data_IF_035346734351
#
_entry.id   IF_035346734351
#
_cell.length_a   1.000
_cell.length_b   1.000
_cell.length_c   1.000
_cell.angle_alpha   90.00
_cell.angle_beta   90.00
_cell.angle_gamma   90.00
#
_symmetry.space_group_name_H-M   'P 1'
#
loop_
_entity.id
_entity.type
_entity.pdbx_description
1 polymer ?
#
# COMPACT_ATOMS: atom_id res chain seq x y z
N UNK A 1 -5.62 -36.10 13.40
CA UNK A 1 -3.96 -36.15 12.17
C UNK A 1 -3.38 -34.40 12.40
N UNK A 2 -2.43 -34.23 13.03
CA UNK A 2 -1.87 -32.96 12.92
C UNK A 2 -0.87 -33.09 11.56
N UNK A 3 -1.31 -32.10 10.77
CA UNK A 3 -0.07 -31.91 9.94
C UNK A 3 0.90 -31.29 9.94
N UNK A 4 2.04 -32.14 9.77
CA UNK A 4 3.35 -31.56 9.99
C UNK A 4 3.36 -29.76 10.02
N UNK A 5 4.07 -28.74 10.38
CA UNK A 5 4.35 -27.53 9.92
C UNK A 5 4.95 -27.19 9.02
N UNK A 6 5.99 -27.80 8.66
CA UNK A 6 7.16 -28.60 7.47
C UNK A 6 6.53 -28.66 6.06
N UNK A 7 5.28 -28.71 6.25
CA UNK A 7 4.69 -29.93 5.24
C UNK A 7 3.63 -28.79 4.82
N UNK A 8 3.03 -27.90 6.18
CA UNK A 8 2.31 -26.72 5.39
C UNK A 8 3.06 -25.56 4.50
N UNK A 9 4.28 -24.97 5.02
CA UNK A 9 5.31 -24.60 4.53
C UNK A 9 5.68 -24.96 2.97
N UNK A 10 5.88 -25.96 2.60
CA UNK A 10 6.52 -26.72 1.73
C UNK A 10 5.03 -26.57 0.28
N UNK A 11 4.26 -26.90 1.21
CA UNK A 11 2.52 -26.90 -0.08
C UNK A 11 2.32 -25.79 -0.44
N UNK A 12 2.57 -24.75 0.55
CA UNK A 12 2.16 -23.03 0.30
C UNK A 12 2.91 -22.56 -0.15
N UNK A 13 4.65 -22.87 -0.60
CA UNK A 13 5.37 -22.41 -1.50
C UNK A 13 5.13 -23.13 -3.00
N UNK A 14 4.77 -24.08 -2.74
CA UNK A 14 4.62 -24.71 -4.02
C UNK A 14 3.26 -24.61 -4.96
N UNK A 15 2.28 -24.17 -4.19
CA UNK A 15 1.30 -23.59 -4.82
C UNK A 15 1.02 -21.96 -5.07
N UNK A 16 2.03 -21.68 -4.13
CA UNK A 16 2.25 -19.76 -4.91
C UNK A 16 3.09 -19.67 -6.36
N UNK A 17 3.88 -20.46 -6.35
CA UNK A 17 4.29 -20.94 -8.24
C UNK A 17 3.95 -20.96 -9.23
N UNK A 18 2.43 -21.85 -8.90
CA UNK A 18 1.18 -22.78 -9.35
C UNK A 18 0.18 -21.26 -9.83
N UNK A 19 -0.48 -21.00 -8.85
CA UNK A 19 -1.00 -20.13 -8.60
C UNK A 19 -1.11 -18.24 -9.78
N UNK A 20 0.16 -18.55 -10.42
CA UNK A 20 0.78 -17.17 -11.44
C UNK A 20 -0.51 -17.21 -12.55
N UNK A 21 -1.02 -18.53 -12.97
CA UNK A 21 -1.89 -18.79 -14.16
C UNK A 21 -2.75 -18.65 -13.62
N UNK A 22 -3.65 -18.79 -12.32
CA UNK A 22 -5.19 -19.02 -12.33
C UNK A 22 -5.38 -17.81 -12.04
N UNK A 23 -6.49 -17.31 -12.72
CA UNK A 23 -7.60 -16.50 -12.64
C UNK A 23 -8.97 -16.59 -11.49
N UNK A 24 -8.07 -16.34 -10.09
CA UNK A 24 -8.72 -15.82 -8.86
C UNK A 24 -9.91 -15.03 -8.90
N UNK A 25 -9.52 -13.88 -10.08
CA UNK A 25 -10.39 -12.33 -9.73
C UNK A 25 -12.18 -12.60 -9.99
N UNK A 26 -12.42 -13.88 -10.58
CA UNK A 26 -13.61 -14.10 -10.60
C UNK A 26 -14.28 -14.47 -9.93
N UNK A 27 -13.69 -14.87 -8.95
CA UNK A 27 -14.52 -15.61 -7.46
C UNK A 27 -14.56 -14.78 -6.57
N UNK A 28 -13.93 -13.39 -6.51
CA UNK A 28 -14.38 -12.00 -5.62
C UNK A 28 -15.61 -11.91 -6.23
N UNK A 29 -16.28 -11.43 -7.52
CA UNK A 29 -17.07 -10.93 -7.91
C UNK A 29 -18.51 -12.02 -7.46
N UNK A 30 -18.13 -13.61 -8.26
CA UNK A 30 -19.06 -14.32 -7.65
C UNK A 30 -18.49 -15.45 -7.01
N UNK A 31 -18.88 -15.29 -5.53
CA UNK A 31 -18.21 -16.46 -4.60
C UNK A 31 -18.99 -17.20 -4.88
N UNK A 32 -18.88 -18.34 -5.62
CA UNK A 32 -18.77 -19.88 -5.38
C UNK A 32 -17.78 -20.76 -4.77
N UNK A 33 -18.62 -21.33 -3.93
CA UNK A 33 -17.72 -22.01 -2.87
C UNK A 33 -17.12 -21.35 -2.25
N UNK A 34 -17.54 -20.54 -1.24
CA UNK A 34 -17.43 -19.60 -0.32
C UNK A 34 -16.99 -20.40 1.02
N UNK A 35 -16.66 -20.46 1.58
CA UNK A 35 -16.29 -21.37 2.74
C UNK A 35 -15.83 -20.44 4.12
N UNK A 36 -15.78 -19.14 3.79
CA UNK A 36 -15.41 -18.01 5.15
C UNK A 36 -16.61 -16.92 5.05
N UNK A 37 -17.54 -16.25 6.12
CA UNK A 37 -18.03 -14.93 5.93
C UNK A 37 -17.13 -13.97 6.54
N UNK A 38 -16.68 -12.75 6.31
CA UNK A 38 -15.94 -11.68 6.72
C UNK A 38 -17.12 -10.60 7.01
N UNK A 39 -17.26 -10.72 8.43
CA UNK A 39 -18.30 -9.28 9.28
C UNK A 39 -17.60 -8.67 9.04
N UNK A 40 -17.46 -7.09 8.49
CA UNK A 40 -17.13 -5.82 8.80
C UNK A 40 -18.06 -4.79 8.86
N UNK A 41 -18.42 -4.20 10.04
CA UNK A 41 -19.17 -3.29 10.33
C UNK A 41 -20.36 -3.55 10.01
N UNK A 42 -21.38 -2.61 8.79
CA UNK A 42 -22.59 -3.38 8.55
C UNK A 42 -22.78 -4.37 7.10
N UNK A 43 -21.37 -4.78 7.13
CA UNK A 43 -21.06 -5.63 5.85
C UNK A 43 -20.43 -6.60 5.62
N UNK A 44 -21.03 -7.97 4.93
CA UNK A 44 -20.87 -9.12 5.22
C UNK A 44 -19.68 -9.39 3.47
N UNK A 45 -18.40 -10.09 3.75
CA UNK A 45 -18.25 -10.53 2.25
C UNK A 45 -17.92 -11.92 2.33
N UNK A 46 -18.75 -12.74 1.61
CA UNK A 46 -18.50 -14.35 1.41
C UNK A 46 -16.92 -14.52 0.63
N UNK A 47 -16.16 -14.96 1.32
CA UNK A 47 -14.47 -15.33 0.89
C UNK A 47 -14.03 -16.56 0.97
N UNK A 48 -12.74 -16.82 0.58
CA UNK A 48 -12.45 -18.50 0.69
C UNK A 48 -10.64 -18.44 1.56
N UNK A 49 -11.44 -19.22 2.23
CA UNK A 49 -9.90 -19.36 3.45
C UNK A 49 -8.69 -19.48 2.61
N UNK A 50 -8.67 -20.55 1.69
CA UNK A 50 -7.58 -20.84 0.82
C UNK A 50 -6.70 -19.81 0.52
N UNK A 51 -7.72 -18.70 -0.42
CA UNK A 51 -7.24 -17.51 -1.06
C UNK A 51 -6.53 -16.52 -0.38
N UNK A 52 -7.33 -16.05 1.27
CA UNK A 52 -7.01 -15.31 2.30
C UNK A 52 -5.83 -15.73 2.79
N UNK A 53 -5.35 -16.90 2.84
CA UNK A 53 -4.24 -17.52 3.65
C UNK A 53 -3.20 -17.22 3.38
N UNK A 54 -3.37 -18.02 1.91
CA UNK A 54 -2.39 -17.42 0.88
C UNK A 54 -1.33 -16.29 0.41
N UNK A 55 -2.53 -15.34 0.47
CA UNK A 55 -1.93 -13.92 -0.15
C UNK A 55 -1.74 -12.88 1.36
N UNK A 56 -2.41 -13.07 2.48
CA UNK A 56 -2.45 -12.49 3.70
C UNK A 56 -2.09 -13.20 5.24
N UNK A 57 -0.77 -12.82 5.45
CA UNK A 57 -0.05 -13.83 6.93
C UNK A 57 -0.96 -13.13 7.78
N UNK A 58 -1.66 -11.90 8.03
CA UNK A 58 -2.87 -11.66 8.67
C UNK A 58 -4.05 -12.45 8.84
N UNK A 59 -4.90 -13.03 7.71
CA UNK A 59 -5.41 -13.71 7.76
C UNK A 59 -5.02 -15.08 7.76
N UNK A 60 -4.84 -15.63 7.66
CA UNK A 60 -3.56 -17.02 7.85
C UNK A 60 -3.64 -17.17 9.17
N UNK A 61 -2.82 -16.24 10.46
CA UNK A 61 -3.57 -16.44 11.63
C UNK A 61 -4.32 -16.23 11.97
N UNK A 62 -5.43 -15.14 11.76
CA UNK A 62 -6.94 -15.06 12.10
C UNK A 62 -7.47 -16.54 12.10
N UNK A 63 -7.57 -17.19 10.69
CA UNK A 63 -8.44 -18.22 10.27
C UNK A 63 -7.74 -19.69 11.27
N UNK A 64 -6.39 -19.47 11.36
CA UNK A 64 -5.90 -20.92 12.03
C UNK A 64 -6.64 -21.13 13.43
N UNK A 65 -6.64 -19.61 14.09
CA UNK A 65 -7.01 -19.22 15.74
C UNK A 65 -8.37 -19.62 15.75
N UNK A 66 -9.07 -19.19 15.02
CA UNK A 66 -10.69 -19.45 14.64
C UNK A 66 -11.41 -21.09 15.07
N UNK A 67 -11.93 -21.28 16.43
CA UNK A 67 -12.45 -22.68 16.30
C UNK A 67 -13.92 -22.85 15.92
N UNK A 68 -14.37 -23.94 15.99
CA UNK A 68 -15.70 -23.94 15.87
C UNK A 68 -16.85 -23.57 14.75
N UNK A 69 -17.61 -22.75 15.03
CA UNK A 69 -18.68 -21.96 13.92
C UNK A 69 -17.86 -20.45 14.02
N UNK A 70 -16.68 -20.23 14.69
CA UNK A 70 -16.38 -18.28 13.89
C UNK A 70 -15.61 -19.16 13.01
N UNK A 71 -15.24 -20.71 12.88
CA UNK A 71 -14.32 -20.90 11.12
C UNK A 71 -15.06 -20.47 10.42
N UNK A 72 -16.26 -20.43 10.26
CA UNK A 72 -17.45 -19.90 9.03
C UNK A 72 -17.74 -18.32 9.17
N UNK A 73 -17.82 -17.40 10.01
CA UNK A 73 -18.12 -15.90 10.41
C UNK A 73 -16.78 -15.36 11.51
N UNK A 74 -15.79 -15.06 10.72
CA UNK A 74 -14.78 -14.14 10.84
C UNK A 74 -15.65 -12.59 11.12
N UNK A 75 -15.33 -12.22 12.33
CA UNK A 75 -15.42 -10.70 12.44
C UNK A 75 -14.19 -9.89 12.53
N UNK A 76 -13.90 -8.61 11.91
CA UNK A 76 -12.90 -7.84 12.08
C UNK A 76 -13.19 -6.58 12.38
N UNK A 77 -12.34 -6.12 13.51
CA UNK A 77 -12.64 -4.76 14.27
C UNK A 77 -12.20 -3.97 13.38
N UNK A 78 -12.00 -2.79 13.59
CA UNK A 78 -11.53 -1.23 13.07
C UNK A 78 -11.85 -0.12 12.39
N UNK A 79 -11.31 1.17 12.06
CA UNK A 79 -11.83 2.32 12.20
C UNK A 79 -11.71 2.55 10.08
N UNK A 80 -11.23 1.57 9.61
CA UNK A 80 -11.06 1.54 8.06
C UNK A 80 -12.16 1.85 7.46
N UNK A 81 -12.29 2.19 5.82
CA UNK A 81 -13.53 2.90 5.74
C UNK A 81 -13.84 1.48 4.39
N UNK A 82 -15.15 1.25 4.94
CA UNK A 82 -15.42 0.21 4.15
C UNK A 82 -15.19 -0.25 3.24
N UNK A 83 -15.20 1.11 2.04
CA UNK A 83 -14.98 0.50 0.47
C UNK A 83 -13.22 0.07 0.45
N UNK A 84 -12.84 0.63 1.42
CA UNK A 84 -11.36 0.41 1.55
C UNK A 84 -11.12 -0.37 1.41
N UNK A 85 -11.21 -1.23 2.57
CA UNK A 85 -11.28 -3.27 2.74
C UNK A 85 -11.89 -3.69 1.59
N UNK A 86 -12.70 -3.65 0.63
CA UNK A 86 -13.41 -4.06 -0.09
C UNK A 86 -12.39 -4.22 -1.45
N UNK A 87 -12.26 -3.01 -1.53
CA UNK A 87 -10.85 -2.86 -2.34
C UNK A 87 -9.70 -3.37 -2.29
N UNK A 88 -9.17 -4.10 -1.01
CA UNK A 88 -8.23 -4.35 -0.83
C UNK A 88 -8.21 -5.55 -0.90
N UNK A 89 -9.34 -6.30 -0.02
CA UNK A 89 -9.96 -7.61 -0.12
C UNK A 89 -10.00 -8.12 -1.90
N UNK A 90 -10.64 -7.40 -2.74
CA UNK A 90 -10.12 -7.55 -4.87
C UNK A 90 -8.67 -7.94 -4.59
N UNK A 91 -7.98 -7.22 -3.78
CA UNK A 91 -6.47 -6.76 -4.18
C UNK A 91 -6.20 -8.59 -3.91
N UNK A 92 -6.59 -9.04 -2.86
CA UNK A 92 -6.05 -10.24 -2.61
C UNK A 92 -6.19 -10.95 -3.47
N UNK A 93 -7.64 -11.13 -4.37
CA UNK A 93 -7.65 -11.99 -5.27
C UNK A 93 -7.16 -11.71 -6.63
N UNK A 94 -5.98 -11.19 -6.75
CA UNK A 94 -5.55 -10.27 -8.25
C UNK A 94 -6.13 -9.57 -8.80
N UNK A 95 -7.34 -8.61 -8.35
CA UNK A 95 -7.55 -7.40 -8.97
C UNK A 95 -6.67 -6.03 -8.72
N UNK A 96 -6.31 -5.69 -9.89
CA UNK A 96 -5.28 -4.17 -9.82
C UNK A 96 -6.23 -3.03 -8.73
N UNK A 97 -5.27 -2.67 -7.90
CA UNK A 97 -5.63 -0.88 -7.69
C UNK A 97 -5.67 -0.49 -9.08
N UNK A 98 -6.57 0.55 -9.22
CA UNK A 98 -6.51 1.69 -10.01
C UNK A 98 -5.35 2.65 -10.27
N UNK A 99 -5.26 3.19 -11.12
CA UNK A 99 -3.65 3.74 -11.10
C UNK A 99 -4.53 5.62 -11.00
N UNK A 100 -5.84 5.76 -11.24
CA UNK A 100 -6.27 7.33 -10.89
C UNK A 100 -6.50 7.64 -9.68
N UNK A 101 -6.51 6.49 -8.81
CA UNK A 101 -6.60 6.88 -7.21
C UNK A 101 -5.49 8.05 -6.97
N UNK A 102 -6.38 8.96 -5.47
CA UNK A 102 -5.28 10.58 -5.33
C UNK A 102 -4.85 9.86 -4.43
N UNK A 103 -4.04 10.59 -3.88
CA UNK A 103 -2.86 10.70 -2.43
C UNK A 103 -3.89 10.12 -1.15
N UNK A 104 -4.99 10.41 -0.56
CA UNK A 104 -5.85 10.12 0.23
C UNK A 104 -6.42 8.57 -0.31
N UNK A 105 -7.08 8.17 -1.44
CA UNK A 105 -7.32 6.99 -1.45
C UNK A 105 -6.17 6.06 -1.16
N UNK A 106 -4.95 6.41 -1.98
CA UNK A 106 -3.98 5.40 -1.14
C UNK A 106 -3.18 5.37 -0.08
N UNK A 107 -3.29 6.26 0.59
CA UNK A 107 -2.95 6.19 2.14
C UNK A 107 -4.29 5.24 2.95
N UNK A 108 -5.23 5.42 2.54
CA UNK A 108 -5.86 4.46 3.18
C UNK A 108 -6.21 3.09 2.82
N UNK A 109 -5.54 2.50 1.89
CA UNK A 109 -5.44 1.35 1.07
C UNK A 109 -3.97 1.08 1.62
N UNK A 110 -3.30 1.51 1.63
CA UNK A 110 -1.74 1.73 2.74
C UNK A 110 -2.35 0.71 3.91
N UNK A 111 -3.08 1.66 4.64
CA UNK A 111 -3.54 1.40 6.26
C UNK A 111 -3.95 0.19 6.19
N UNK A 112 -4.64 -0.23 5.53
CA UNK A 112 -5.30 -1.43 5.17
C UNK A 112 -4.37 -2.32 4.93
N UNK A 113 -3.52 -2.34 4.03
CA UNK A 113 -2.68 -3.22 3.40
C UNK A 113 -1.87 -3.60 4.33
N UNK A 114 -1.03 -2.72 5.05
CA UNK A 114 -0.27 -3.20 6.53
C UNK A 114 -1.22 -3.60 7.50
N UNK A 115 -1.95 -3.45 7.71
CA UNK A 115 -2.71 -4.39 8.93
C UNK A 115 -3.24 -5.34 8.01
N UNK A 116 -3.46 -5.84 7.08
CA UNK A 116 -3.64 -7.36 6.30
C UNK A 116 -2.23 -7.95 5.76
N UNK A 117 -0.84 -7.39 6.28
CA UNK A 117 0.20 -7.54 5.99
C UNK A 117 0.57 -7.98 4.52
N UNK A 118 -0.03 -7.08 3.21
CA UNK A 118 0.28 -7.15 2.20
C UNK A 118 1.60 -6.30 2.02
N UNK A 119 2.62 -6.87 2.26
CA UNK A 119 3.39 -5.99 1.83
C UNK A 119 3.66 -5.46 0.46
N UNK A 120 4.06 -5.96 -0.88
CA UNK A 120 3.90 -5.56 -1.99
C UNK A 120 2.50 -4.44 -2.48
N UNK A 121 1.73 -4.63 -1.79
CA UNK A 121 0.13 -3.70 -2.20
C UNK A 121 0.78 -2.50 -0.63
N UNK A 122 1.40 -2.36 0.15
CA UNK A 122 1.89 -1.44 1.26
C UNK A 122 3.03 -0.83 0.45
N UNK A 123 4.07 -1.42 0.19
CA UNK A 123 4.99 -0.52 -0.78
C UNK A 123 4.57 0.09 -2.00
N UNK A 124 3.54 -0.68 -3.08
CA UNK A 124 3.14 0.12 -3.85
C UNK A 124 2.56 1.43 -4.08
N UNK A 125 1.90 1.74 -2.60
CA UNK A 125 1.10 2.29 -1.63
C UNK A 125 2.32 3.83 -1.62
N UNK A 126 3.19 2.94 -0.82
CA UNK A 126 4.09 3.73 0.00
C UNK A 126 4.98 4.87 -1.47
N UNK A 127 5.72 4.16 -2.63
CA UNK A 127 6.49 4.72 -3.69
C UNK A 127 5.39 5.21 -4.57
N UNK A 128 3.61 5.17 -4.47
CA UNK A 128 3.05 6.35 -5.57
C UNK A 128 2.71 7.65 -4.54
N UNK A 129 2.85 6.94 -3.15
CA UNK A 129 2.59 8.20 -2.03
C UNK A 129 3.68 9.51 -2.23
N UNK A 130 5.01 8.85 -2.12
CA UNK A 130 6.08 9.64 -2.24
C UNK A 130 6.97 10.11 -3.40
N UNK A 131 6.54 9.65 -4.45
CA UNK A 131 6.69 10.05 -5.76
C UNK A 131 5.82 11.49 -6.25
N UNK A 132 4.07 11.11 -5.61
CA UNK A 132 3.56 12.16 -5.73
C UNK A 132 3.99 13.76 -5.26
N UNK A 133 4.42 13.06 -3.71
CA UNK A 133 4.88 14.36 -2.79
C UNK A 133 5.76 15.40 -3.58
N UNK A 134 6.86 14.30 -4.02
CA UNK A 134 7.78 15.14 -4.46
C UNK A 134 7.71 15.69 -5.90
N UNK A 135 7.02 15.54 -6.83
CA UNK A 135 6.41 16.27 -7.90
C UNK A 135 5.80 17.42 -7.09
N UNK A 136 5.01 17.23 -6.18
CA UNK A 136 4.46 18.33 -5.77
C UNK A 136 5.26 19.60 -5.28
N UNK A 137 6.18 18.71 -4.54
CA UNK A 137 7.26 19.50 -3.54
C UNK A 137 8.07 20.71 -4.90
N UNK A 138 8.53 19.86 -5.75
CA UNK A 138 9.07 20.44 -6.91
C UNK A 138 8.41 22.02 -7.92
N UNK A 139 6.80 21.26 -7.54
CA UNK A 139 6.11 22.33 -8.46
C UNK A 139 6.09 23.82 -7.75
N UNK A 140 5.67 23.33 -6.05
CA UNK A 140 6.02 24.73 -5.31
C UNK A 140 7.18 25.67 -5.16
N UNK A 141 8.10 24.44 -5.36
CA UNK A 141 9.95 24.90 -5.49
C UNK A 141 10.10 25.73 -6.30
N UNK A 142 9.06 25.28 -7.97
CA UNK A 142 8.93 26.66 -8.84
C UNK A 142 8.57 27.90 -8.81
N UNK A 143 7.31 27.46 -7.87
CA UNK A 143 6.22 28.50 -7.45
C UNK A 143 7.00 29.73 -6.55
N UNK A 144 7.84 29.39 -5.97
CA UNK A 144 8.58 30.28 -4.66
C UNK A 144 9.65 31.13 -5.37
N UNK A 145 10.54 30.43 -6.15
CA UNK A 145 11.39 30.63 -7.00
C UNK A 145 11.03 31.80 -8.30
N UNK A 146 9.28 31.35 -9.20
CA UNK A 146 9.13 32.43 -9.82
C UNK A 146 8.48 33.68 -9.14
N UNK A 147 8.23 33.80 -8.11
CA UNK A 147 7.31 34.74 -7.03
C UNK A 147 8.19 35.25 -5.87
N UNK A 148 9.66 34.80 -6.08
CA UNK A 148 10.66 35.16 -5.07
C UNK A 148 10.33 35.30 -3.38
N UNK A 149 9.32 34.43 -3.35
CA UNK A 149 8.88 34.34 -2.00
C UNK A 149 9.88 33.45 -1.44
N UNK A 150 10.84 34.48 -0.06
CA UNK A 150 11.75 33.84 0.77
C UNK A 150 10.99 33.30 2.03
N UNK A 151 9.93 33.35 2.15
CA UNK A 151 9.22 32.52 3.43
C UNK A 151 8.69 31.06 2.69
N UNK A 152 8.13 30.98 1.36
CA UNK A 152 8.01 29.86 1.12
C UNK A 152 9.05 28.24 0.76
N UNK A 153 10.34 29.42 0.33
CA UNK A 153 11.70 28.54 0.33
C UNK A 153 12.17 28.38 1.61
N UNK A 154 12.03 28.88 2.61
CA UNK A 154 12.37 29.16 3.71
C UNK A 154 11.84 27.43 4.41
N UNK A 155 10.29 27.38 4.25
CA UNK A 155 9.20 26.23 4.48
C UNK A 155 9.61 24.93 3.69
N UNK A 156 10.22 24.75 2.72
CA UNK A 156 10.09 24.01 1.28
C UNK A 156 11.26 23.65 2.05
N UNK A 157 12.86 24.38 2.26
CA UNK A 157 13.74 23.65 2.75
C UNK A 157 13.87 22.76 4.15
N UNK A 158 12.72 22.81 4.97
CA UNK A 158 12.81 22.12 5.95
C UNK A 158 11.83 20.80 5.72
N UNK A 159 10.79 20.91 4.99
CA UNK A 159 10.01 19.82 4.08
C UNK A 159 11.08 18.96 3.47
N UNK A 160 12.56 19.67 2.85
CA UNK A 160 12.69 18.93 1.81
C UNK A 160 14.00 17.60 2.22
N UNK A 161 14.69 18.30 3.78
CA UNK A 161 15.45 17.85 4.51
C UNK A 161 14.72 16.31 4.95
N UNK A 162 13.39 16.05 4.90
CA UNK A 162 12.80 14.78 5.57
C UNK A 162 12.30 14.07 4.37
N UNK A 163 12.27 14.51 3.03
CA UNK A 163 12.18 13.72 2.23
C UNK A 163 12.68 13.61 0.71
N UNK A 164 14.06 14.34 0.90
CA UNK A 164 14.95 13.96 -0.32
C UNK A 164 15.25 13.31 -1.03
N UNK A 165 15.51 11.96 -0.63
CA UNK A 165 15.64 11.04 -0.92
C UNK A 165 14.94 10.84 -1.95
N UNK A 166 13.24 10.74 -1.52
CA UNK A 166 12.28 10.44 -3.22
C UNK A 166 12.34 11.32 -3.83
N UNK A 167 12.49 12.83 -4.09
CA UNK A 167 12.61 13.77 -4.34
C UNK A 167 13.98 13.81 -5.36
N UNK A 168 15.41 14.13 -4.98
CA UNK A 168 16.23 13.89 -6.11
C UNK A 168 16.38 12.94 -7.26
N UNK A 169 15.79 11.81 -6.84
CA UNK A 169 15.64 10.54 -7.69
C UNK A 169 14.93 10.82 -8.82
N UNK A 170 14.02 11.78 -8.75
CA UNK A 170 12.51 12.30 -9.85
C UNK A 170 13.50 13.04 -11.15
N UNK A 171 12.86 12.69 -12.05
CA UNK A 171 13.15 13.17 -13.25
C UNK A 171 13.07 14.96 -13.85
N UNK A 172 12.15 15.28 -13.43
CA UNK A 172 11.40 16.36 -12.74
C UNK A 172 12.48 17.50 -11.68
N UNK A 173 13.26 16.67 -10.68
CA UNK A 173 14.19 16.97 -9.88
C UNK A 173 15.66 17.73 -10.63
N UNK A 174 15.90 16.84 -11.42
CA UNK A 174 17.07 17.24 -12.36
C UNK A 174 16.93 18.17 -12.99
N UNK A 175 16.01 18.16 -14.22
CA UNK A 175 14.55 19.28 -14.76
C UNK A 175 14.83 20.69 -13.56
N UNK A 176 14.46 20.99 -12.20
CA UNK A 176 14.27 21.80 -11.74
C UNK A 176 15.42 22.18 -11.46
N UNK A 177 16.96 21.14 -11.08
CA UNK A 177 18.42 21.66 -10.47
C UNK A 177 18.88 22.05 -11.67
N UNK A 178 18.48 21.91 -13.15
CA UNK A 178 18.84 22.50 -14.02
C UNK A 178 18.64 23.69 -14.46
N UNK A 179 17.37 24.05 -14.05
CA UNK A 179 16.85 25.52 -14.23
C UNK A 179 17.29 26.75 -13.07
N UNK A 180 17.19 26.20 -11.84
CA UNK A 180 17.41 26.44 -10.57
C UNK A 180 18.66 26.30 -9.86
N UNK A 181 20.02 26.38 -10.54
CA UNK A 181 20.99 25.70 -10.19
C UNK A 181 21.26 26.10 -8.13
N UNK A 182 21.07 27.14 -7.94
CA UNK A 182 21.34 27.87 -7.05
C UNK A 182 20.57 27.69 -6.21
N UNK A 183 19.14 27.66 -6.00
CA UNK A 183 18.23 27.38 -5.20
C UNK A 183 18.31 25.77 -4.88
N UNK A 184 18.64 24.75 -5.79
CA UNK A 184 18.86 23.46 -5.50
C UNK A 184 20.07 23.33 -4.57
N UNK A 185 21.32 24.36 -5.43
CA UNK A 185 22.50 23.73 -4.22
C UNK A 185 22.04 23.94 -3.20
N UNK A 186 20.77 25.07 -2.95
CA UNK A 186 21.12 25.47 -1.12
C UNK A 186 20.00 24.55 -0.47
N UNK A 187 18.96 23.96 -1.44
CA UNK A 187 18.30 22.61 -0.93
C UNK A 187 19.22 21.24 -0.17
N UNK A 188 20.14 21.51 -1.81
CA UNK A 188 21.17 19.93 -1.08
C UNK A 188 22.10 20.60 -0.03
N UNK A 189 22.46 21.84 0.27
CA UNK A 189 23.18 22.00 0.96
C UNK A 189 22.59 21.79 2.73
N UNK A 190 21.16 21.93 2.96
CA UNK A 190 20.25 21.75 3.98
C UNK A 190 20.34 20.11 4.54
N UNK A 191 20.97 19.34 3.49
CA UNK A 191 21.06 18.02 4.32
C UNK A 191 22.70 17.43 4.67
N UNK A 192 23.62 18.34 3.86
CA UNK A 192 24.69 17.92 4.49
C UNK A 192 25.10 18.94 6.05
N UNK A 193 24.35 19.41 6.23
CA UNK A 193 24.59 20.16 7.66
C UNK A 193 24.34 19.42 9.04
N UNK A 194 23.58 17.69 8.18
CA UNK A 194 23.14 16.61 9.72
C UNK A 194 23.81 15.88 9.16
N UNK A 195 24.39 15.64 8.77
CA UNK A 195 25.70 14.30 8.64
C UNK A 195 27.19 14.43 9.36
#
# INVERSE_FOLDING_TARGET
MVVPEHFAAGVINHLRLQLEDVDLRGLFKHPLYSDVVLRYKDQEFLLHKLILSARSPFFARLLLTAKGQECRGLRLEGSFGIRTVAQVLRYIYGLKIPHWYDMEHLRDIYNVASFFELETLAEFCTKNILYRDGIRFIKLAIIAEENNSEYMKSSLRELFETHWPSITVLNSWQEFASRYPDFASDLMSAISEKE
#
